data_IF_222996741349
#
_entry.id   IF_222996741349
#
_cell.length_a   1.000
_cell.length_b   1.000
_cell.length_c   1.000
_cell.angle_alpha   90.00
_cell.angle_beta   90.00
_cell.angle_gamma   90.00
#
_symmetry.space_group_name_H-M   'P 1'
#
loop_
_entity.id
_entity.type
_entity.pdbx_description
1 polymer ?
#
# COMPACT_ATOMS: atom_id res chain seq x y z
N UNK A 1 -13.50 6.28 -56.70
CA UNK A 1 -13.59 6.90 -55.47
C UNK A 1 -13.08 6.20 -54.00
N UNK A 2 -12.65 6.15 -53.71
CA UNK A 2 -11.67 6.61 -53.09
C UNK A 2 -11.97 6.84 -51.98
N UNK A 3 -11.95 6.33 -50.63
CA UNK A 3 -12.46 7.00 -48.81
C UNK A 3 -13.13 5.99 -47.81
N UNK A 4 -13.17 4.82 -48.40
CA UNK A 4 -13.14 3.34 -47.07
C UNK A 4 -11.70 3.02 -47.02
N UNK A 5 -10.39 3.54 -46.79
CA UNK A 5 -9.57 2.73 -45.88
C UNK A 5 -8.81 3.81 -44.70
N UNK A 6 -8.22 2.62 -43.86
CA UNK A 6 -8.04 3.54 -42.90
C UNK A 6 -9.04 3.60 -41.27
N UNK A 7 -9.14 2.39 -40.88
CA UNK A 7 -10.01 2.34 -39.74
C UNK A 7 -8.67 1.41 -38.76
N UNK A 8 -7.27 1.66 -39.37
CA UNK A 8 -5.78 0.71 -38.73
C UNK A 8 -6.43 0.74 -37.37
N UNK A 9 -7.16 -1.09 -37.13
CA UNK A 9 -5.99 -1.84 -36.07
C UNK A 9 -5.10 -0.74 -35.31
N UNK A 10 -5.45 -0.32 -33.65
CA UNK A 10 -4.93 0.50 -32.89
C UNK A 10 -5.57 0.43 -31.50
N UNK A 11 -6.17 -0.70 -30.97
CA UNK A 11 -4.75 -0.97 -29.85
C UNK A 11 -4.14 -2.25 -29.98
N UNK A 12 -3.11 -1.67 -30.01
CA UNK A 12 -2.06 -3.08 -29.86
C UNK A 12 -1.58 -3.31 -28.21
N UNK A 13 -1.85 -4.78 -28.25
CA UNK A 13 -1.91 -5.37 -27.12
C UNK A 13 -1.40 -4.92 -25.93
N UNK A 14 -2.07 -4.77 -24.77
CA UNK A 14 -1.81 -4.55 -23.38
C UNK A 14 -1.64 -5.72 -23.07
N UNK A 15 -0.18 -6.10 -23.38
CA UNK A 15 0.36 -7.50 -22.64
C UNK A 15 -0.02 -6.85 -21.25
N UNK A 16 -0.65 -7.37 -20.25
CA UNK A 16 -1.38 -7.38 -18.56
C UNK A 16 0.07 -7.92 -18.17
N UNK A 17 1.28 -7.48 -17.84
CA UNK A 17 2.22 -7.89 -16.66
C UNK A 17 1.52 -7.95 -15.56
N UNK A 18 0.57 -9.08 -15.72
CA UNK A 18 -0.03 -9.49 -14.21
C UNK A 18 1.36 -10.07 -13.31
N UNK A 19 1.93 -8.35 -12.88
CA UNK A 19 3.04 -8.66 -12.01
C UNK A 19 2.56 -9.26 -10.97
N UNK A 20 2.59 -10.49 -9.82
CA UNK A 20 2.10 -10.77 -8.65
C UNK A 20 3.12 -9.71 -7.99
N UNK A 21 1.48 -9.26 -6.75
CA UNK A 21 1.82 -8.53 -5.59
C UNK A 21 2.17 -8.86 -4.80
N UNK A 22 3.73 -8.69 -4.74
CA UNK A 22 4.21 -9.71 -3.70
C UNK A 22 4.03 -9.84 -1.88
N UNK A 23 4.07 -10.56 -1.22
CA UNK A 23 3.29 -10.54 0.04
C UNK A 23 3.93 -9.73 1.06
N UNK A 24 5.02 -9.57 0.73
CA UNK A 24 5.64 -8.46 1.10
C UNK A 24 6.41 -6.95 0.66
N UNK A 25 5.58 -5.82 0.75
CA UNK A 25 6.72 -4.83 0.51
C UNK A 25 7.40 -4.01 0.63
N UNK A 26 8.50 -4.22 -0.78
CA UNK A 26 9.62 -3.95 -0.25
C UNK A 26 9.79 -2.33 0.43
N UNK A 27 10.87 -2.40 1.25
CA UNK A 27 10.89 -0.50 2.07
C UNK A 27 10.74 0.38 0.75
N UNK A 28 11.84 -0.11 -0.27
CA UNK A 28 11.96 0.89 -1.30
C UNK A 28 10.56 1.48 -1.82
N UNK A 29 9.83 0.65 -1.41
CA UNK A 29 8.56 0.62 -2.82
C UNK A 29 7.91 1.37 -1.46
N UNK A 30 7.57 1.88 -0.12
CA UNK A 30 6.84 2.33 0.85
C UNK A 30 6.93 3.82 0.63
N UNK A 31 5.26 4.21 0.34
CA UNK A 31 5.66 5.56 0.56
C UNK A 31 4.71 6.60 1.21
N UNK A 32 5.07 7.88 1.95
CA UNK A 32 3.68 8.46 2.58
C UNK A 32 2.38 8.75 1.65
N UNK A 33 1.61 8.44 2.14
CA UNK A 33 0.13 8.03 1.61
C UNK A 33 -0.15 6.75 1.70
N UNK A 34 0.30 5.97 1.52
CA UNK A 34 0.22 4.23 1.75
C UNK A 34 -1.20 3.89 2.83
N UNK A 35 -2.02 3.43 2.77
CA UNK A 35 -3.04 2.98 3.43
C UNK A 35 -3.30 1.67 3.39
N UNK A 36 -3.21 1.50 4.65
CA UNK A 36 -3.72 -0.35 5.15
C UNK A 36 -4.53 -0.61 6.32
N UNK A 37 -4.27 -1.45 6.92
CA UNK A 37 -5.09 -2.13 8.21
C UNK A 37 -4.05 -2.86 8.93
N UNK A 38 -4.56 -3.21 10.70
CA UNK A 38 -3.28 -3.52 11.45
C UNK A 38 -4.69 -4.80 12.38
N UNK A 39 -4.26 -5.87 12.59
CA UNK A 39 -5.33 -6.99 12.82
C UNK A 39 -4.31 -6.66 14.61
N UNK A 40 -5.12 -7.01 15.63
CA UNK A 40 -4.90 -6.97 16.74
C UNK A 40 -5.75 -7.72 18.07
N UNK A 41 -5.17 -7.82 19.02
CA UNK A 41 -5.97 -8.36 19.93
C UNK A 41 -6.39 -7.70 21.69
N UNK A 42 -7.52 -6.67 21.67
CA UNK A 42 -7.51 -5.63 22.64
C UNK A 42 -7.72 -6.51 23.84
N UNK A 43 -8.52 -7.24 23.93
CA UNK A 43 -9.22 -8.10 25.02
C UNK A 43 -9.45 -9.59 24.66
N UNK A 44 -9.64 -10.85 25.65
CA UNK A 44 -9.68 -11.57 25.34
C UNK A 44 -9.10 -12.23 24.16
N UNK A 45 -9.83 -13.46 22.69
CA UNK A 45 -8.83 -13.74 21.68
C UNK A 45 -10.12 -13.44 20.70
N UNK A 46 -10.69 -11.77 20.49
CA UNK A 46 -11.55 -11.10 19.69
C UNK A 46 -10.60 -10.55 18.46
N UNK A 47 -10.02 -10.63 17.60
CA UNK A 47 -9.98 -9.76 16.46
C UNK A 47 -10.50 -8.62 16.43
N UNK A 48 -9.72 -7.59 16.88
CA UNK A 48 -9.72 -6.44 16.50
C UNK A 48 -9.04 -5.88 15.10
N UNK A 49 -9.84 -4.64 14.36
CA UNK A 49 -8.82 -3.91 13.33
C UNK A 49 -8.59 -2.34 13.88
N UNK A 50 -7.91 -2.36 13.22
CA UNK A 50 -7.26 -0.64 13.36
C UNK A 50 -6.68 -0.24 11.99
N UNK A 51 -6.79 1.23 11.68
CA UNK A 51 -6.14 1.76 10.37
C UNK A 51 -5.19 2.20 10.18
N UNK A 52 -3.99 2.47 9.26
CA UNK A 52 -2.84 2.69 9.25
C UNK A 52 -2.81 3.58 8.18
N UNK A 53 -1.90 4.34 8.05
CA UNK A 53 -1.47 5.79 7.13
C UNK A 53 0.33 5.46 7.28
N UNK A 54 0.71 5.49 6.14
CA UNK A 54 2.59 6.12 6.41
C UNK A 54 2.27 7.67 6.26
N UNK A 55 3.30 8.25 7.36
CA UNK A 55 2.98 9.56 6.88
C UNK A 55 4.81 9.93 6.58
N UNK A 56 5.66 9.03 6.77
CA UNK A 56 7.28 9.23 6.57
C UNK A 56 7.96 7.53 6.45
N UNK A 57 9.25 7.95 5.58
CA UNK A 57 10.12 6.94 5.82
C UNK A 57 11.52 7.55 5.84
N UNK A 58 12.26 7.34 7.18
CA UNK A 58 13.30 7.41 7.47
C UNK A 58 14.55 6.01 6.85
N UNK A 59 15.03 6.43 5.46
CA UNK A 59 16.28 5.25 4.94
C UNK A 59 17.47 6.09 4.91
N UNK A 60 17.72 5.89 6.27
CA UNK A 60 19.02 6.82 6.28
C UNK A 60 20.41 5.43 6.44
N UNK A 61 20.58 4.69 5.68
CA UNK A 61 21.57 2.94 5.96
C UNK A 61 22.89 3.30 6.47
N UNK A 62 23.19 2.79 7.47
CA UNK A 62 24.96 3.15 8.03
C UNK A 62 25.14 4.27 9.31
N UNK A 63 23.76 5.32 9.06
CA UNK A 63 23.92 6.11 10.40
C UNK A 63 22.19 6.54 11.30
N UNK A 64 21.37 5.67 10.87
CA UNK A 64 20.35 5.65 11.37
C UNK A 64 19.64 3.96 10.90
N UNK A 65 18.69 3.41 11.71
CA UNK A 65 17.82 2.39 11.71
C UNK A 65 17.06 2.69 11.13
N UNK A 66 16.53 2.05 9.78
CA UNK A 66 15.17 2.50 8.61
C UNK A 66 13.81 2.41 9.70
N UNK A 67 13.02 3.38 9.30
CA UNK A 67 12.04 3.43 9.77
C UNK A 67 10.82 4.02 9.19
N UNK A 68 9.38 3.34 9.26
CA UNK A 68 8.04 3.56 8.68
C UNK A 68 7.74 4.28 9.96
N UNK A 69 7.56 5.58 9.14
CA UNK A 69 6.36 6.26 10.45
C UNK A 69 5.04 6.40 9.85
N UNK A 70 4.29 5.87 11.11
CA UNK A 70 2.60 5.82 10.87
C UNK A 70 2.12 6.23 11.43
N UNK A 71 0.62 6.95 10.81
CA UNK A 71 -0.28 6.87 11.87
C UNK A 71 -0.97 6.02 11.99
N UNK A 72 -2.20 5.77 12.85
CA UNK A 72 -3.26 4.38 13.38
C UNK A 72 -4.28 5.28 13.68
N UNK A 73 -5.37 4.59 14.08
CA UNK A 73 -6.89 5.46 14.64
C UNK A 73 -7.40 4.22 14.12
N UNK A 74 -8.51 3.93 15.11
CA UNK A 74 -9.90 3.00 15.36
C UNK A 74 -9.71 2.64 16.61
N UNK A 75 -11.23 1.93 16.61
CA UNK A 75 -11.79 1.20 18.11
C UNK A 75 -10.78 0.64 19.15
N UNK A 76 -9.88 -0.18 18.26
CA UNK A 76 -8.75 -0.88 18.97
C UNK A 76 -7.43 0.06 19.41
N UNK A 77 -7.10 0.85 18.97
CA UNK A 77 -6.42 2.32 18.91
C UNK A 77 -7.02 2.86 20.60
N UNK A 78 -7.93 3.31 20.45
CA UNK A 78 -8.58 3.92 22.02
C UNK A 78 -8.67 3.65 22.81
N UNK A 79 -9.57 1.77 22.78
CA UNK A 79 -9.07 1.36 23.73
C UNK A 79 -8.03 0.59 24.49
N UNK A 80 -7.01 1.29 23.65
CA UNK A 80 -5.42 1.01 23.75
C UNK A 80 -4.74 1.62 24.65
N UNK A 81 -5.62 3.30 24.36
CA UNK A 81 -5.40 4.40 25.18
C UNK A 81 -4.37 5.34 24.07
N UNK A 82 -4.69 5.76 22.82
CA UNK A 82 -4.04 6.52 21.71
C UNK A 82 -2.86 6.15 20.59
#
# INVERSE_FOLDING_TARGET
>A
MKKLILMSALVIGGVACLGEIPEIVPLAEVTPGMTGYGLTVVAGEELSQFQVEVVGVIDQPGTANDFIIVRVWGDAIERSGG
#
